data_IF_090932127237
#
_entry.id   IF_090932127237
#
_cell.length_a   1.000
_cell.length_b   1.000
_cell.length_c   1.000
_cell.angle_alpha   90.00
_cell.angle_beta   90.00
_cell.angle_gamma   90.00
#
_symmetry.space_group_name_H-M   'P 1'
#
loop_
_entity.id
_entity.type
_entity.pdbx_description
1 polymer ?
#
# COMPACT_ATOMS: atom_id res chain seq x y z
N UNK A 1 3.37 10.34 -22.46
CA UNK A 1 2.61 11.10 -22.06
C UNK A 1 2.71 10.73 -20.32
N UNK A 2 2.64 9.92 -19.55
CA UNK A 2 3.54 9.63 -18.67
C UNK A 2 4.76 9.64 -18.23
N UNK A 3 5.97 9.23 -18.78
CA UNK A 3 7.16 8.99 -19.26
C UNK A 3 7.97 8.42 -20.22
N UNK A 4 8.76 8.91 -20.46
CA UNK A 4 9.89 8.61 -21.93
C UNK A 4 9.86 7.28 -21.95
N UNK A 5 9.75 5.98 -20.87
CA UNK A 5 9.95 4.38 -21.00
C UNK A 5 8.31 3.57 -20.87
N UNK A 6 7.31 4.69 -21.09
CA UNK A 6 6.07 4.33 -20.75
C UNK A 6 5.94 3.28 -22.30
N UNK A 7 5.13 2.33 -22.28
CA UNK A 7 4.67 1.78 -23.88
C UNK A 7 3.38 1.73 -24.63
N UNK A 8 3.22 1.60 -25.19
CA UNK A 8 1.83 1.99 -25.34
C UNK A 8 1.45 0.25 -26.47
N UNK A 9 0.55 0.03 -26.10
CA UNK A 9 -0.08 -1.58 -26.89
C UNK A 9 -1.15 -1.14 -27.51
N UNK A 10 -1.79 -0.92 -28.43
CA UNK A 10 -2.88 -1.07 -29.53
C UNK A 10 -3.68 -2.02 -28.90
N UNK A 11 -4.96 -1.96 -28.78
CA UNK A 11 -6.48 -2.86 -29.09
C UNK A 11 -6.17 -4.20 -30.00
N UNK A 12 -6.41 -4.83 -29.69
CA UNK A 12 -6.84 -6.13 -30.27
C UNK A 12 -7.89 -6.07 -31.05
N UNK A 13 -7.97 -6.79 -31.90
CA UNK A 13 -9.56 -6.81 -32.89
C UNK A 13 -10.71 -7.39 -32.16
N UNK A 14 -10.48 -8.99 -30.92
CA UNK A 14 -11.34 -8.84 -30.26
C UNK A 14 -11.55 -8.30 -28.90
N UNK A 15 -10.30 -6.88 -28.89
CA UNK A 15 -10.61 -6.43 -27.69
C UNK A 15 -10.11 -7.21 -26.37
N UNK A 16 -9.46 -8.16 -26.32
CA UNK A 16 -8.46 -8.92 -25.83
C UNK A 16 -7.30 -8.02 -25.20
N UNK A 17 -7.74 -8.50 -23.76
CA UNK A 17 -5.77 -7.38 -23.07
C UNK A 17 -4.61 -7.35 -23.94
N UNK A 18 -4.06 -6.84 -24.52
CA UNK A 18 -2.73 -7.01 -25.11
C UNK A 18 -1.57 -7.80 -24.92
N UNK A 19 -1.20 -8.50 -25.59
CA UNK A 19 0.00 -9.47 -25.19
C UNK A 19 1.29 -8.60 -24.86
N UNK A 20 1.76 -8.97 -23.93
CA UNK A 20 2.92 -8.25 -23.13
C UNK A 20 3.28 -7.19 -22.09
N UNK A 21 1.33 -6.87 -22.06
CA UNK A 21 0.85 -6.18 -20.62
C UNK A 21 0.74 -7.32 -19.16
N UNK A 22 1.00 -6.97 -18.59
CA UNK A 22 0.76 -7.78 -17.29
C UNK A 22 1.85 -9.34 -17.75
N UNK A 23 2.40 -9.97 -16.75
CA UNK A 23 2.18 -11.50 -16.32
C UNK A 23 1.33 -12.41 -16.01
N UNK A 24 2.04 -13.39 -16.19
CA UNK A 24 0.89 -14.78 -15.97
C UNK A 24 -0.11 -14.68 -14.35
N UNK A 25 0.49 -14.08 -13.38
CA UNK A 25 0.45 -14.31 -12.11
C UNK A 25 -0.66 -13.22 -11.92
N UNK A 26 -0.57 -11.64 -12.84
CA UNK A 26 -0.86 -10.42 -12.22
C UNK A 26 -1.96 -10.46 -12.89
N UNK A 27 -2.38 -11.43 -14.61
CA UNK A 27 -3.80 -11.78 -14.93
C UNK A 27 -4.61 -12.68 -14.18
N UNK A 28 -3.55 -13.49 -13.72
CA UNK A 28 -5.00 -14.38 -12.98
C UNK A 28 -5.52 -13.72 -11.71
N UNK A 29 -4.52 -12.67 -10.98
CA UNK A 29 -4.90 -12.04 -9.71
C UNK A 29 -6.04 -10.90 -10.27
N UNK A 30 -6.16 -9.97 -11.52
CA UNK A 30 -7.05 -8.92 -12.26
C UNK A 30 -8.18 -9.85 -12.90
N UNK A 31 -7.85 -10.59 -13.01
CA UNK A 31 -8.55 -11.48 -13.99
C UNK A 31 -9.01 -13.01 -13.29
N UNK A 32 -9.60 -13.26 -12.77
CA UNK A 32 -9.61 -14.57 -12.43
C UNK A 32 -10.78 -15.19 -13.58
N UNK A 33 -11.86 -14.40 -13.56
CA UNK A 33 -12.65 -14.92 -14.44
C UNK A 33 -12.61 -14.94 -16.39
N UNK A 34 -11.35 -14.08 -16.68
CA UNK A 34 -11.11 -13.93 -17.84
C UNK A 34 -12.09 -12.84 -18.90
N UNK A 35 -12.59 -12.05 -18.15
CA UNK A 35 -13.45 -10.83 -18.92
C UNK A 35 -12.96 -9.45 -18.86
N UNK A 36 -11.54 -9.58 -18.62
CA UNK A 36 -11.40 -8.08 -18.43
C UNK A 36 -11.07 -7.58 -20.14
N UNK A 37 -11.23 -6.41 -20.61
CA UNK A 37 -11.05 -6.37 -22.18
C UNK A 37 -9.88 -5.07 -22.24
N UNK A 38 -9.64 -5.00 -23.40
CA UNK A 38 -8.43 -4.08 -23.57
C UNK A 38 -8.63 -2.63 -23.66
N UNK A 39 -10.20 -2.82 -23.94
CA UNK A 39 -10.68 -1.17 -23.60
C UNK A 39 -11.25 -0.79 -22.48
N UNK A 40 -11.06 -1.64 -21.39
CA UNK A 40 -11.24 -1.06 -19.91
C UNK A 40 -10.01 -0.31 -19.00
N UNK A 41 -8.70 -0.91 -19.84
CA UNK A 41 -7.43 -0.37 -19.33
C UNK A 41 -7.01 0.93 -20.12
N UNK A 42 -7.90 1.57 -20.69
CA UNK A 42 -7.56 2.63 -21.53
C UNK A 42 -7.16 3.91 -20.03
N UNK A 43 -6.12 4.47 -19.89
CA UNK A 43 -5.87 5.52 -18.96
C UNK A 43 -6.92 6.80 -19.10
N UNK A 44 -7.06 7.03 -18.31
CA UNK A 44 -8.07 8.13 -17.63
C UNK A 44 -7.20 9.25 -18.07
N UNK A 45 -5.91 9.89 -18.09
CA UNK A 45 -5.08 10.91 -18.71
C UNK A 45 -5.01 11.01 -19.91
N UNK A 46 -4.76 10.06 -20.79
CA UNK A 46 -4.93 10.17 -22.12
C UNK A 46 -6.24 10.09 -22.80
N UNK A 47 -7.28 9.25 -22.44
CA UNK A 47 -8.55 9.13 -23.09
C UNK A 47 -7.96 8.32 -24.61
N UNK A 48 -6.92 8.20 -25.01
CA UNK A 48 -6.76 8.43 -26.33
C UNK A 48 -6.81 6.11 -26.91
N UNK A 49 -8.44 5.76 -27.25
CA UNK A 49 -8.09 4.63 -27.72
C UNK A 49 -7.31 4.05 -28.59
N UNK A 50 -7.43 5.65 -29.96
CA UNK A 50 -6.41 4.84 -30.65
C UNK A 50 -5.11 4.68 -30.80
N UNK A 51 -4.35 5.25 -29.67
CA UNK A 51 -2.85 4.82 -29.33
C UNK A 51 -2.95 3.83 -28.49
N UNK A 52 -4.29 2.98 -28.10
CA UNK A 52 -4.37 1.74 -27.35
C UNK A 52 -3.64 2.05 -25.41
N UNK A 53 -3.55 1.02 -25.07
CA UNK A 53 -3.31 1.04 -23.37
C UNK A 53 -1.60 1.04 -23.04
N UNK A 54 -1.43 1.88 -22.40
CA UNK A 54 -0.14 3.05 -21.50
C UNK A 54 -0.16 1.82 -20.48
N UNK A 55 1.44 1.28 -20.84
CA UNK A 55 1.68 0.17 -19.64
C UNK A 55 3.16 1.25 -19.20
N UNK A 56 3.31 1.04 -18.22
CA UNK A 56 4.08 1.49 -17.01
C UNK A 56 4.94 0.50 -16.65
N UNK A 57 6.68 0.51 -16.93
CA UNK A 57 7.89 -0.46 -16.54
C UNK A 57 7.83 -0.30 -15.15
N UNK A 58 7.70 -1.76 -14.66
CA UNK A 58 7.61 -1.99 -13.28
C UNK A 58 9.28 -3.31 -13.75
N UNK A 59 10.31 -3.53 -12.34
CA UNK A 59 10.90 -4.63 -12.49
C UNK A 59 10.34 -5.42 -11.11
N UNK A 60 9.71 -6.81 -11.99
CA UNK A 60 10.10 -7.96 -10.83
C UNK A 60 11.13 -8.18 -10.46
N UNK A 61 11.36 -8.46 -8.65
CA UNK A 61 12.08 -8.64 -8.13
C UNK A 61 12.81 -9.64 -8.18
N UNK A 62 11.87 -11.10 -8.48
CA UNK A 62 12.30 -12.19 -8.69
C UNK A 62 13.43 -12.83 -9.14
N UNK A 63 13.30 -11.94 -10.95
CA UNK A 63 14.42 -12.31 -11.93
C UNK A 63 14.59 -11.31 -12.68
N UNK A 64 14.32 -9.44 -12.06
CA UNK A 64 14.64 -8.67 -12.60
C UNK A 64 14.12 -8.48 -14.13
N UNK A 65 13.35 -9.12 -14.70
CA UNK A 65 12.09 -8.98 -16.03
C UNK A 65 11.56 -7.46 -15.51
N UNK A 66 11.45 -7.28 -17.15
CA UNK A 66 10.17 -6.05 -17.27
C UNK A 66 9.10 -6.37 -17.37
N UNK A 67 8.08 -6.06 -16.51
CA UNK A 67 7.24 -6.01 -16.78
C UNK A 67 6.06 -4.65 -17.01
N UNK A 68 5.19 -4.49 -18.04
CA UNK A 68 4.65 -3.58 -18.21
C UNK A 68 3.10 -3.56 -17.39
N UNK A 69 2.66 -3.01 -16.70
CA UNK A 69 1.29 -2.51 -15.77
C UNK A 69 0.70 -1.95 -16.48
N UNK A 70 -0.62 -2.04 -16.87
CA UNK A 70 -1.56 -0.89 -17.26
C UNK A 70 -1.41 0.71 -16.73
N UNK A 71 -1.41 1.62 -16.67
CA UNK A 71 -1.43 2.68 -16.18
C UNK A 71 -3.10 2.80 -15.40
N UNK A 72 -3.95 2.63 -15.57
CA UNK A 72 -5.49 2.67 -15.51
C UNK A 72 -5.58 1.65 -14.12
N UNK A 73 -4.68 0.52 -14.32
CA UNK A 73 -4.76 -0.92 -13.27
C UNK A 73 -4.21 0.01 -12.20
N UNK A 74 -3.14 0.74 -12.13
CA UNK A 74 -1.92 1.40 -11.26
C UNK A 74 -2.85 2.78 -10.38
N UNK A 75 -3.35 3.46 -11.08
CA UNK A 75 -4.37 4.70 -10.92
C UNK A 75 -5.36 4.14 -9.90
N UNK A 76 -6.04 3.20 -10.55
CA UNK A 76 -7.67 2.71 -9.71
C UNK A 76 -7.30 2.13 -8.58
N UNK A 77 -6.50 0.74 -8.88
CA UNK A 77 -6.20 0.42 -7.66
C UNK A 77 -5.35 0.57 -6.52
N UNK A 78 -4.17 0.65 -6.93
CA UNK A 78 -2.79 1.43 -5.93
C UNK A 78 -3.20 2.80 -5.61
N UNK A 79 -3.57 3.94 -6.17
CA UNK A 79 -3.43 4.72 -5.81
C UNK A 79 -2.25 5.69 -5.38
N UNK A 80 -1.93 6.18 -4.75
CA UNK A 80 -0.66 6.48 -3.73
C UNK A 80 0.24 5.38 -2.72
N UNK A 81 -0.50 4.22 -2.67
CA UNK A 81 0.06 3.29 -1.53
C UNK A 81 1.02 2.33 -2.36
N UNK A 82 2.47 2.70 -1.37
CA UNK A 82 4.06 2.07 -1.45
C UNK A 82 4.35 3.04 -2.66
N UNK A 83 4.02 4.55 -2.66
CA UNK A 83 5.02 5.31 -3.16
C UNK A 83 6.34 5.85 -2.02
N UNK A 84 7.15 6.56 -2.71
CA UNK A 84 8.26 6.73 -1.78
C UNK A 84 9.01 7.24 -2.52
N UNK A 85 9.77 8.66 -1.80
CA UNK A 85 11.04 9.02 -1.52
C UNK A 85 12.06 8.75 -0.70
N UNK A 86 13.24 9.25 -0.99
CA UNK A 86 14.42 9.20 0.20
C UNK A 86 15.61 9.56 -0.54
N UNK A 87 16.69 9.70 0.51
CA UNK A 87 17.76 10.18 -0.14
C UNK A 87 18.53 8.91 -0.68
N UNK A 88 18.59 7.90 -0.75
CA UNK A 88 18.87 6.96 -0.81
C UNK A 88 17.89 6.05 -2.00
N UNK A 89 18.19 5.50 -3.09
CA UNK A 89 17.83 4.16 -3.55
C UNK A 89 16.51 3.19 -2.60
N UNK A 90 17.80 2.53 -1.52
CA UNK A 90 17.43 1.71 -1.00
C UNK A 90 16.43 2.36 0.31
N UNK A 91 16.59 3.54 0.78
CA UNK A 91 15.81 4.22 1.84
C UNK A 91 14.49 4.31 1.25
N UNK A 92 14.34 4.81 0.33
CA UNK A 92 12.50 5.10 -0.45
C UNK A 92 12.51 3.91 -0.54
N UNK A 93 12.81 2.59 -0.63
CA UNK A 93 12.13 1.40 -1.18
C UNK A 93 11.85 0.84 0.64
N UNK A 94 12.70 0.62 1.19
CA UNK A 94 12.22 0.69 3.13
C UNK A 94 11.34 1.15 3.32
N UNK A 95 10.92 2.53 2.87
CA UNK A 95 9.70 3.50 3.06
C UNK A 95 8.49 3.13 2.15
N UNK A 96 8.97 2.70 1.24
CA UNK A 96 7.62 2.30 0.34
C UNK A 96 7.14 0.78 0.50
N UNK A 97 7.88 -0.08 0.66
CA UNK A 97 7.71 -1.58 1.44
C UNK A 97 6.92 -1.59 2.99
N UNK A 98 7.68 -0.47 3.72
CA UNK A 98 6.94 -0.14 5.08
C UNK A 98 5.79 0.19 4.70
N UNK A 99 5.41 0.86 4.45
CA UNK A 99 4.10 1.63 3.91
C UNK A 99 3.05 0.54 3.96
N UNK A 100 3.52 -0.66 2.29
CA UNK A 100 2.62 -1.23 1.64
C UNK A 100 2.42 -2.63 3.06
N UNK A 101 3.37 -3.16 3.98
CA UNK A 101 3.34 -3.69 5.48
C UNK A 101 1.88 -2.65 6.27
N UNK A 102 2.02 -1.62 6.38
CA UNK A 102 1.61 -1.05 7.26
C UNK A 102 -0.28 -1.15 6.63
N UNK A 103 -0.62 -0.87 5.49
CA UNK A 103 -1.86 -0.37 4.83
C UNK A 103 -2.78 -1.92 5.14
N UNK A 104 -1.72 -2.75 4.72
CA UNK A 104 -1.83 -4.53 4.47
C UNK A 104 -2.34 -4.98 5.94
N UNK A 105 -1.43 -4.84 6.70
CA UNK A 105 -1.67 -5.61 8.55
C UNK A 105 -2.89 -4.48 8.73
N UNK A 106 -2.59 -3.41 8.57
CA UNK A 106 -4.07 -2.87 9.10
C UNK A 106 -5.14 -3.02 8.93
N UNK A 107 -5.32 -3.11 7.40
CA UNK A 107 -6.79 -3.66 7.20
C UNK A 107 -6.82 -4.88 7.57
N UNK A 108 -6.35 -5.65 7.61
CA UNK A 108 -6.19 -6.87 8.12
C UNK A 108 -7.17 -6.84 9.42
N UNK A 109 -6.35 -6.30 10.89
CA UNK A 109 -6.42 -5.74 11.75
C UNK A 109 -8.05 -5.52 11.78
N UNK A 110 -8.65 -4.09 11.39
CA UNK A 110 -9.90 -3.73 11.11
C UNK A 110 -10.92 -4.83 11.17
N UNK A 111 -10.49 -5.19 9.63
CA UNK A 111 -11.35 -6.36 9.02
C UNK A 111 -12.02 -7.54 9.62
N UNK A 112 -10.87 -7.99 10.27
CA UNK A 112 -11.00 -9.08 11.30
C UNK A 112 -10.67 -9.20 12.65
N UNK A 113 -11.62 -7.88 12.84
CA UNK A 113 -11.58 -7.43 14.15
C UNK A 113 -10.60 -8.11 15.47
N UNK A 114 -9.27 -7.72 14.75
CA UNK A 114 -8.49 -8.72 15.84
C UNK A 114 -8.23 -8.02 16.97
N UNK A 115 -8.19 -8.42 18.07
CA UNK A 115 -7.58 -8.28 19.31
C UNK A 115 -6.13 -8.12 19.53
N UNK A 116 -5.43 -7.32 19.58
CA UNK A 116 -3.82 -7.00 19.39
C UNK A 116 -3.29 -7.16 21.15
N UNK A 117 -2.27 -7.48 21.44
CA UNK A 117 -1.43 -7.52 22.80
C UNK A 117 -0.96 -6.16 22.74
N UNK A 118 -1.33 -5.39 24.04
CA UNK A 118 -0.24 -4.12 24.18
C UNK A 118 0.82 -4.54 24.41
N UNK A 119 1.72 -3.18 24.30
CA UNK A 119 3.48 -3.25 23.84
C UNK A 119 3.74 -3.29 25.64
N UNK A 120 4.73 -3.94 26.09
CA UNK A 120 4.90 -3.88 27.54
C UNK A 120 5.76 -2.45 28.09
N UNK A 121 5.58 -2.29 29.08
CA UNK A 121 5.76 -0.66 30.04
C UNK A 121 7.26 -0.75 29.46
N UNK A 122 7.96 -2.13 29.84
CA UNK A 122 9.69 -1.88 29.52
C UNK A 122 10.36 -1.91 28.49
N UNK A 123 9.28 -2.21 27.06
CA UNK A 123 9.68 -2.13 25.66
C UNK A 123 9.49 -0.70 25.97
N UNK A 124 8.49 -0.27 25.64
CA UNK A 124 8.12 1.33 25.95
C UNK A 124 9.12 2.18 26.48
N UNK A 125 9.85 1.80 27.52
CA UNK A 125 10.64 2.99 28.22
C UNK A 125 11.86 2.44 27.66
N UNK A 126 11.90 2.15 26.18
CA UNK A 126 13.65 2.41 25.65
C UNK A 126 13.23 3.75 24.63
N UNK A 127 11.87 3.90 24.38
CA UNK A 127 11.72 4.83 23.31
C UNK A 127 11.43 6.11 24.47
N UNK A 128 11.72 7.08 25.51
CA UNK A 128 11.48 7.86 25.84
C UNK A 128 10.47 9.23 25.54
N UNK A 129 10.60 9.71 24.13
CA UNK A 129 10.31 10.34 23.38
C UNK A 129 8.62 10.32 23.08
N UNK A 130 8.62 8.67 23.09
CA UNK A 130 7.20 8.32 22.58
C UNK A 130 6.24 8.46 23.66
N UNK A 131 7.04 8.05 24.94
CA UNK A 131 6.42 7.73 26.36
C UNK A 131 6.22 9.29 26.80
N UNK A 132 6.70 10.49 26.48
CA UNK A 132 6.72 11.89 26.79
C UNK A 132 5.51 12.57 25.77
N UNK A 133 5.16 11.77 24.76
CA UNK A 133 4.51 12.55 23.76
C UNK A 133 3.17 11.51 24.13
N UNK A 134 2.98 10.34 24.70
CA UNK A 134 1.89 10.02 25.49
C UNK A 134 1.61 10.13 26.07
N UNK A 135 2.07 10.92 27.48
CA UNK A 135 1.85 10.40 28.84
C UNK A 135 1.41 12.33 28.60
N UNK A 136 1.77 13.13 27.58
CA UNK A 136 1.31 14.40 27.48
C UNK A 136 0.01 14.27 26.80
N UNK A 137 -0.69 13.63 26.08
CA UNK A 137 -1.91 13.53 25.50
C UNK A 137 -3.03 12.36 26.36
N UNK A 138 -2.38 12.10 27.42
CA UNK A 138 -3.25 11.58 28.12
C UNK A 138 -3.25 12.33 29.50
N UNK A 139 -2.16 13.18 29.63
CA UNK A 139 -2.69 14.55 30.52
C UNK A 139 -4.03 15.19 30.00
N UNK A 140 -4.05 15.48 28.82
CA UNK A 140 -5.02 16.40 28.10
C UNK A 140 -6.14 15.61 28.22
N UNK A 141 -6.56 14.45 28.88
CA UNK A 141 -7.85 13.31 28.51
C UNK A 141 -7.93 12.65 27.36
N UNK A 142 -6.81 12.37 26.43
CA UNK A 142 -7.10 11.68 25.70
C UNK A 142 -6.46 10.16 26.01
N UNK A 143 -6.58 9.16 26.06
CA UNK A 143 -6.23 7.62 26.98
C UNK A 143 -5.54 6.91 25.55
N UNK A 144 -3.84 6.59 25.54
CA UNK A 144 -3.74 6.27 24.44
C UNK A 144 -3.31 4.57 24.75
N UNK A 145 -3.61 3.49 23.83
CA UNK A 145 -2.91 2.38 23.74
C UNK A 145 -1.90 1.91 22.60
N UNK A 146 -0.89 1.46 23.33
CA UNK A 146 -0.05 1.06 22.49
C UNK A 146 0.08 -0.59 22.21
N UNK A 147 -0.04 -0.90 20.84
CA UNK A 147 -0.50 -2.12 20.50
C UNK A 147 0.89 -2.61 19.47
N UNK A 148 1.38 -4.11 19.73
CA UNK A 148 1.86 -5.03 18.82
C UNK A 148 1.43 -5.35 17.88
N UNK A 149 1.58 -4.58 16.45
CA UNK A 149 0.53 -5.62 15.29
C UNK A 149 1.57 -5.91 14.37
N UNK A 150 2.40 -6.83 14.78
CA UNK A 150 3.13 -7.64 14.29
C UNK A 150 2.47 -8.73 13.80
N UNK A 151 1.63 -9.56 14.17
CA UNK A 151 0.32 -10.67 14.38
C UNK A 151 1.44 -11.26 14.40
N UNK A 152 2.03 -11.62 15.48
CA UNK A 152 2.94 -13.05 16.13
C UNK A 152 4.68 -12.74 15.65
N UNK A 153 4.85 -11.08 14.86
CA UNK A 153 6.39 -11.06 14.77
C UNK A 153 6.57 -11.00 13.25
N UNK A 154 5.19 -11.35 12.54
CA UNK A 154 5.29 -11.57 10.96
C UNK A 154 5.54 -10.26 10.41
N UNK A 155 4.77 -9.40 10.30
CA UNK A 155 5.28 -7.86 10.50
C UNK A 155 5.75 -7.25 10.76
N UNK A 156 6.39 -6.30 10.49
CA UNK A 156 7.13 -4.51 11.31
C UNK A 156 6.39 -3.60 11.45
N UNK A 157 5.09 -3.80 11.99
CA UNK A 157 3.65 -3.21 12.15
C UNK A 157 3.37 -2.62 13.80
N UNK A 158 3.13 -1.81 14.47
CA UNK A 158 2.36 -1.36 15.58
C UNK A 158 1.44 -0.34 15.34
N UNK A 159 0.12 -0.58 15.97
CA UNK A 159 -0.80 0.06 16.12
C UNK A 159 -1.11 0.79 17.74
N UNK A 160 -1.77 2.23 17.20
CA UNK A 160 -1.83 3.10 18.87
C UNK A 160 -2.72 3.50 18.32
N UNK A 161 -4.17 3.63 19.55
CA UNK A 161 -5.20 3.93 19.50
C UNK A 161 -5.30 5.23 20.96
N UNK A 162 -6.33 6.01 20.20
CA UNK A 162 -6.54 7.55 20.89
C UNK A 162 -8.11 6.96 20.81
N UNK A 163 -8.23 7.29 22.49
CA UNK A 163 -9.61 7.70 22.75
C UNK A 163 -10.11 8.81 23.21
N UNK A 164 -11.22 9.60 22.72
CA UNK A 164 -12.00 10.69 23.11
C UNK A 164 -13.02 10.60 23.98
N UNK A 165 -13.12 10.69 25.54
CA UNK A 165 -13.97 10.15 26.29
C UNK A 165 -14.84 11.74 26.01
N UNK A 166 -14.73 12.66 25.30
CA UNK A 166 -15.73 13.83 25.01
C UNK A 166 -17.18 13.12 24.12
N UNK A 167 -16.62 12.56 23.12
CA UNK A 167 -17.71 12.09 21.63
C UNK A 167 -17.68 10.39 21.95
N UNK A 168 -16.61 9.73 22.69
CA UNK A 168 -17.00 8.16 22.64
C UNK A 168 -16.19 7.38 21.44
N UNK A 169 -15.49 8.48 21.22
CA UNK A 169 -14.51 8.04 19.53
C UNK A 169 -13.34 7.61 19.88
N UNK A 170 -12.62 6.32 18.68
CA UNK A 170 -11.77 6.38 18.90
C UNK A 170 -10.96 6.63 17.36
N UNK A 171 -9.56 6.92 17.51
CA UNK A 171 -8.83 6.72 16.14
C UNK A 171 -7.53 5.74 16.98
N UNK A 172 -7.06 4.99 15.54
CA UNK A 172 -6.44 3.94 15.38
C UNK A 172 -5.37 4.39 14.50
N UNK A 173 -4.07 4.51 14.73
CA UNK A 173 -2.83 4.80 13.82
C UNK A 173 -1.72 3.63 13.56
N UNK A 174 -1.49 3.27 12.47
CA UNK A 174 -0.59 2.35 12.17
C UNK A 174 0.56 2.96 11.66
N UNK A 175 1.82 2.31 12.29
CA UNK A 175 3.17 2.77 11.53
C UNK A 175 4.11 1.53 11.85
N UNK A 176 5.15 1.94 11.39
CA UNK A 176 6.51 0.65 11.76
C UNK A 176 7.76 2.00 12.71
N UNK A 177 7.72 1.29 13.63
CA UNK A 177 9.02 2.13 14.32
C UNK A 177 10.18 1.89 13.56
N UNK A 178 10.72 3.22 13.53
CA UNK A 178 11.86 3.25 12.58
C UNK A 178 13.13 3.86 13.95
#
# INVERSE_FOLDING_TARGET
MHYPNEKWFPLTENDDVPAGLLDARLRAFYDPENELTGSQLIDLQSGNEERGVCGLPFTRQSDNQTVYIPMNIIGNLYVSNGMSAGNTRNEARVQGLSEVFERYVKNRIIAESISLPEIPAEVMARYPAVMESIATLEAEGFPIFAYDGSLGGKYPVICVVLFNPANGTCFASFWRPS
#
